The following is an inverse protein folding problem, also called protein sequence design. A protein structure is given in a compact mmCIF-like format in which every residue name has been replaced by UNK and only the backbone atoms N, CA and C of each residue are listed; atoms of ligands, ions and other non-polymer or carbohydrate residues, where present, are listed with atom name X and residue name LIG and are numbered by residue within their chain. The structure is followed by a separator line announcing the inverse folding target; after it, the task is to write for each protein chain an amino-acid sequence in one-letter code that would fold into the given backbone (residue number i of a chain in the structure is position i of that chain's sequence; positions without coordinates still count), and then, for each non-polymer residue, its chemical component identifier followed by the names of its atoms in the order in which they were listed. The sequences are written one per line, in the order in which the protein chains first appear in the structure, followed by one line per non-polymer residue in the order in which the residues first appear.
data_IF_262243731544
#
_entry.id   IF_262243731544
#
_cell.length_a   1.000
_cell.length_b   1.000
_cell.length_c   1.000
_cell.angle_alpha   90.00
_cell.angle_beta   90.00
_cell.angle_gamma   90.00
#
_symmetry.space_group_name_H-M   'P 1'
#
loop_
_entity.id
_entity.type
_entity.pdbx_description
1 polymer ?
#
# COMPACT_ATOMS: atom_id res chain seq x y z
N UNK A 1 -28.74 -7.79 30.18
CA UNK A 1 -29.36 -6.31 30.13
C UNK A 1 -28.00 -6.04 29.38
N UNK A 2 -27.50 -4.74 28.71
CA UNK A 2 -26.59 -4.77 27.44
C UNK A 2 -25.82 -3.61 28.45
N UNK A 3 -24.06 -4.03 27.96
CA UNK A 3 -23.06 -3.40 28.28
C UNK A 3 -22.34 -3.01 26.87
N UNK A 4 -23.11 -3.01 25.65
CA UNK A 4 -22.49 -2.63 24.49
C UNK A 4 -22.04 -1.10 23.98
N UNK A 5 -23.12 0.07 24.96
CA UNK A 5 -23.46 1.12 24.02
C UNK A 5 -22.44 2.08 24.36
N UNK A 6 -21.26 2.26 25.35
CA UNK A 6 -20.71 3.29 25.41
C UNK A 6 -19.44 3.24 24.28
N UNK A 7 -18.80 2.70 23.99
CA UNK A 7 -17.81 2.06 22.94
C UNK A 7 -18.26 2.14 21.33
N UNK A 8 -19.59 1.74 21.30
CA UNK A 8 -19.89 2.38 20.16
C UNK A 8 -20.47 3.65 19.83
N UNK A 9 -21.09 4.27 20.85
CA UNK A 9 -21.09 5.60 20.70
C UNK A 9 -19.76 6.98 20.87
N UNK A 10 -18.86 6.53 21.55
CA UNK A 10 -17.57 7.11 21.47
C UNK A 10 -17.30 6.61 20.19
N UNK A 11 -16.95 5.74 19.61
CA UNK A 11 -16.46 5.48 18.45
C UNK A 11 -17.14 6.17 16.92
N UNK A 12 -18.41 6.75 17.20
CA UNK A 12 -19.10 7.44 16.39
C UNK A 12 -19.07 8.26 16.67
N UNK A 13 -18.52 9.25 18.04
CA UNK A 13 -18.51 10.20 17.80
C UNK A 13 -17.33 11.05 17.71
N UNK A 14 -15.90 10.04 17.84
CA UNK A 14 -14.93 10.35 17.55
C UNK A 14 -14.62 10.15 16.42
N UNK A 15 -15.44 9.65 15.11
CA UNK A 15 -15.31 9.35 13.52
C UNK A 15 -16.25 10.54 13.16
N UNK A 16 -17.51 11.20 13.93
CA UNK A 16 -18.20 12.64 14.07
C UNK A 16 -17.17 13.65 13.79
N UNK A 17 -16.66 13.64 14.96
CA UNK A 17 -15.01 14.78 15.30
C UNK A 17 -14.54 14.88 14.30
N UNK A 18 -13.98 13.62 13.59
CA UNK A 18 -12.68 13.47 12.97
C UNK A 18 -12.83 14.16 11.50
N UNK A 19 -14.37 13.59 11.45
CA UNK A 19 -14.50 14.01 9.25
C UNK A 19 -15.41 15.00 9.38
N UNK A 20 -16.17 15.33 9.93
CA UNK A 20 -17.93 16.02 10.55
C UNK A 20 -18.21 15.56 9.78
N UNK A 21 -18.59 14.64 9.57
CA UNK A 21 -20.18 13.71 8.66
C UNK A 21 -20.94 13.55 9.22
N UNK A 22 -22.38 13.57 9.28
CA UNK A 22 -23.50 13.88 10.03
C UNK A 22 -23.84 12.02 9.70
N UNK A 23 -23.37 11.23 8.96
CA UNK A 23 -24.00 10.22 8.23
C UNK A 23 -22.93 9.64 7.35
N UNK A 24 -21.54 9.23 8.48
CA UNK A 24 -20.19 8.81 7.74
C UNK A 24 -20.55 7.64 6.62
N UNK A 25 -21.36 6.38 7.42
CA UNK A 25 -21.78 5.22 6.23
C UNK A 25 -22.18 5.77 4.82
N UNK A 26 -23.55 6.02 5.14
CA UNK A 26 -24.14 6.89 3.66
C UNK A 26 -23.57 7.48 2.85
N UNK A 27 -22.39 8.17 3.48
CA UNK A 27 -21.72 9.42 2.25
C UNK A 27 -20.53 8.18 1.86
N UNK A 28 -20.15 7.67 2.77
CA UNK A 28 -18.97 6.62 2.06
C UNK A 28 -19.86 5.34 1.19
N UNK A 29 -20.83 4.45 1.16
CA UNK A 29 -21.35 3.70 0.09
C UNK A 29 -22.50 4.93 -0.73
N UNK A 30 -22.77 6.59 -0.95
CA UNK A 30 -23.07 6.85 -1.66
C UNK A 30 -21.54 7.04 -2.86
N UNK A 31 -19.99 7.02 -2.31
CA UNK A 31 -18.95 7.54 -2.62
C UNK A 31 -18.84 6.47 -3.81
N UNK A 32 -19.31 5.19 -3.19
CA UNK A 32 -18.65 4.07 -4.29
C UNK A 32 -19.25 3.88 -5.62
N UNK A 33 -20.64 4.48 -5.20
CA UNK A 33 -21.95 4.22 -6.29
C UNK A 33 -21.49 5.43 -7.16
N UNK A 34 -21.25 6.86 -6.02
CA UNK A 34 -21.26 7.92 -7.43
C UNK A 34 -19.71 7.94 -8.01
N UNK A 35 -18.74 6.74 -7.56
CA UNK A 35 -17.23 6.94 -8.14
C UNK A 35 -16.26 8.22 -7.98
N UNK A 36 -16.83 8.84 -6.55
CA UNK A 36 -16.25 9.83 -5.65
C UNK A 36 -14.29 10.07 -5.62
N UNK A 37 -14.16 8.34 -5.39
CA UNK A 37 -13.05 7.96 -5.05
C UNK A 37 -12.01 8.05 -5.90
N UNK A 38 -11.11 8.48 -5.80
CA UNK A 38 -10.07 8.87 -7.17
C UNK A 38 -8.96 8.24 -6.40
N UNK A 39 -8.17 7.75 -7.49
CA UNK A 39 -6.49 6.68 -7.36
C UNK A 39 -5.54 8.37 -7.79
N UNK A 40 -4.37 8.09 -7.06
CA UNK A 40 -3.21 8.45 -7.16
C UNK A 40 -2.24 7.58 -7.14
N UNK A 41 -1.27 8.17 -7.57
CA UNK A 41 0.31 7.51 -7.27
C UNK A 41 1.47 7.88 -7.44
N UNK A 42 2.21 7.49 -6.68
CA UNK A 42 3.40 7.92 -6.54
C UNK A 42 4.65 6.88 -7.03
N UNK A 43 5.71 7.43 -7.92
CA UNK A 43 7.16 6.46 -7.98
C UNK A 43 7.32 5.80 -7.20
N UNK A 44 8.02 4.71 -7.42
CA UNK A 44 8.74 4.20 -6.57
C UNK A 44 10.18 3.40 -7.10
N UNK A 45 11.35 4.42 -7.05
CA UNK A 45 12.56 4.14 -7.80
C UNK A 45 13.45 3.39 -7.27
N UNK A 46 13.87 2.57 -8.20
CA UNK A 46 15.43 2.06 -7.79
C UNK A 46 16.79 2.40 -8.12
N UNK A 47 17.26 2.07 -6.30
CA UNK A 47 18.23 3.26 -6.15
C UNK A 47 19.69 2.80 -6.74
N UNK A 48 19.78 1.23 -7.12
CA UNK A 48 21.01 0.50 -7.50
C UNK A 48 20.85 0.46 -9.14
N UNK A 49 22.03 0.62 -9.56
CA UNK A 49 22.62 0.41 -11.10
C UNK A 49 21.62 -0.46 -11.58
N UNK A 50 21.32 -0.15 -12.55
CA UNK A 50 20.68 -1.41 -13.59
C UNK A 50 19.55 -1.32 -14.09
N UNK A 51 18.64 -1.46 -15.33
CA UNK A 51 17.38 -0.83 -15.26
C UNK A 51 16.68 -1.99 -15.04
N UNK A 52 15.69 -1.43 -14.14
CA UNK A 52 13.93 -2.23 -13.72
C UNK A 52 13.45 -2.28 -15.25
N UNK A 53 13.03 -3.43 -15.68
CA UNK A 53 12.25 -3.93 -16.38
C UNK A 53 11.08 -2.66 -16.61
N UNK A 54 10.27 -2.59 -15.89
CA UNK A 54 9.25 -2.10 -15.64
C UNK A 54 9.32 -0.96 -14.36
N UNK A 55 8.78 0.56 -14.32
CA UNK A 55 7.88 1.26 -13.16
C UNK A 55 7.65 0.54 -12.16
N UNK A 56 7.83 0.97 -10.95
CA UNK A 56 7.31 0.77 -9.96
C UNK A 56 6.17 2.04 -9.21
N UNK A 57 5.15 1.65 -8.70
CA UNK A 57 4.51 2.98 -8.38
C UNK A 57 3.30 2.06 -7.08
N UNK A 58 3.23 2.91 -6.16
CA UNK A 58 2.32 2.61 -4.98
C UNK A 58 0.68 3.55 -5.29
N UNK A 59 -0.27 2.94 -5.27
CA UNK A 59 -1.73 3.89 -5.49
C UNK A 59 -2.44 3.85 -4.35
N UNK A 60 -2.39 5.39 -4.12
CA UNK A 60 -3.19 6.10 -3.36
C UNK A 60 -4.50 6.63 -3.67
N UNK A 61 -5.16 6.44 -2.58
CA UNK A 61 -6.69 6.43 -2.78
C UNK A 61 -6.81 8.61 -2.19
N UNK A 62 -8.35 8.98 -3.00
CA UNK A 62 -8.16 10.73 -1.99
C UNK A 62 -10.02 10.29 -2.40
N UNK A 63 -10.76 10.55 -1.65
CA UNK A 63 -12.11 11.14 -1.92
C UNK A 63 -12.51 12.25 -2.29
N UNK A 64 -13.15 12.87 -3.62
CA UNK A 64 -13.79 13.81 -3.50
C UNK A 64 -14.89 14.00 -2.98
N UNK A 65 -15.01 15.44 -2.37
CA UNK A 65 -15.98 15.83 -2.12
C UNK A 65 -16.67 17.28 -3.30
N UNK A 66 -17.52 17.99 -3.09
CA UNK A 66 -17.95 18.59 -3.71
C UNK A 66 -16.87 20.30 -3.64
N UNK A 67 -16.63 20.98 -4.87
CA UNK A 67 -15.66 21.78 -5.31
C UNK A 67 -14.86 21.52 -5.43
N UNK A 68 -14.50 19.66 -6.00
CA UNK A 68 -12.96 19.06 -5.87
C UNK A 68 -12.15 19.61 -4.86
N UNK A 69 -13.03 19.56 -3.98
CA UNK A 69 -12.04 19.41 -2.37
C UNK A 69 -11.65 17.60 -2.30
N UNK A 70 -10.09 17.30 -2.27
CA UNK A 70 -9.76 15.99 -2.24
C UNK A 70 -9.45 15.86 -0.59
N UNK A 71 -10.09 14.75 -0.08
CA UNK A 71 -9.94 14.52 1.54
C UNK A 71 -9.12 13.60 1.26
N UNK A 72 -7.86 13.48 2.33
CA UNK A 72 -6.95 12.74 2.55
C UNK A 72 -7.20 10.81 3.35
N UNK A 73 -6.78 10.06 3.34
CA UNK A 73 -7.00 8.71 3.03
C UNK A 73 -7.00 8.40 4.78
N UNK A 74 -6.86 9.26 5.60
CA UNK A 74 -6.25 9.39 7.09
C UNK A 74 -7.66 10.18 7.46
N UNK A 75 -8.54 10.58 7.01
CA UNK A 75 -9.74 11.10 7.38
C UNK A 75 -10.73 10.51 7.55
N UNK A 76 -11.01 9.26 6.51
CA UNK A 76 -12.01 8.20 5.93
C UNK A 76 -11.31 7.13 6.40
N UNK A 77 -10.34 6.28 6.15
CA UNK A 77 -10.28 4.87 6.05
C UNK A 77 -10.38 4.45 7.75
N UNK A 78 -10.31 5.31 8.89
CA UNK A 78 -10.94 4.92 10.07
C UNK A 78 -12.08 4.34 9.77
N UNK A 79 -13.03 4.90 9.39
CA UNK A 79 -14.30 4.51 8.98
C UNK A 79 -15.12 4.21 8.44
N UNK A 80 -14.06 3.61 7.17
CA UNK A 80 -14.11 2.43 6.56
C UNK A 80 -14.38 0.86 7.13
N UNK A 81 -12.95 0.91 8.06
CA UNK A 81 -12.33 -0.30 9.07
C UNK A 81 -13.65 -0.06 9.76
N UNK A 82 -14.16 0.67 10.67
CA UNK A 82 -15.14 0.60 12.07
C UNK A 82 -16.83 -0.38 10.91
N UNK A 83 -17.13 0.69 9.83
CA UNK A 83 -17.79 0.13 8.77
C UNK A 83 -17.71 -1.40 8.17
N UNK A 84 -16.96 -2.02 8.13
CA UNK A 84 -16.37 -3.17 7.64
C UNK A 84 -16.39 -3.10 5.87
N UNK A 85 -16.16 -1.78 5.62
CA UNK A 85 -16.14 -1.37 4.10
C UNK A 85 -14.88 -1.82 3.41
N UNK A 86 -13.68 -1.98 4.21
CA UNK A 86 -12.62 -2.62 3.97
C UNK A 86 -12.16 -3.02 1.97
N UNK A 87 -13.06 -4.00 2.38
CA UNK A 87 -13.18 -5.09 1.23
C UNK A 87 -13.79 -4.98 -0.02
N UNK A 88 -14.80 -4.09 0.05
CA UNK A 88 -15.22 -2.95 -0.99
C UNK A 88 -14.66 -1.89 -1.58
N UNK A 89 -13.80 -1.70 -0.67
CA UNK A 89 -12.74 -0.46 -0.92
C UNK A 89 -11.38 -1.44 -1.81
N UNK A 90 -11.29 -2.41 -1.14
CA UNK A 90 -9.95 -3.10 -2.16
C UNK A 90 -10.68 -3.50 -3.39
N UNK A 91 -11.77 -4.17 -3.89
CA UNK A 91 -12.05 -4.75 -4.95
C UNK A 91 -12.11 -3.20 -5.91
N UNK A 92 -13.06 -2.46 -5.09
CA UNK A 92 -13.07 -0.91 -6.04
C UNK A 92 -11.69 -0.55 -6.66
N UNK A 93 -10.79 -0.29 -5.96
CA UNK A 93 -9.20 0.60 -5.85
C UNK A 93 -8.67 -0.66 -7.36
N UNK A 94 -8.94 -1.78 -7.53
CA UNK A 94 -8.22 -2.69 -7.99
C UNK A 94 -9.18 -2.48 -9.52
N UNK A 95 -10.37 -2.67 -9.28
CA UNK A 95 -11.24 -2.64 -10.34
C UNK A 95 -10.89 -1.00 -11.62
N UNK A 96 -10.90 -0.29 -10.86
CA UNK A 96 -10.19 1.26 -11.18
C UNK A 96 -8.76 1.02 -11.76
N UNK A 97 -7.91 0.67 -11.19
CA UNK A 97 -6.20 0.34 -11.63
C UNK A 97 -6.39 -0.40 -12.95
N UNK A 98 -7.28 -1.34 -13.01
CA UNK A 98 -7.36 -2.17 -14.03
C UNK A 98 -7.81 -1.91 -14.88
N UNK A 99 -9.06 -1.10 -14.54
CA UNK A 99 -10.00 -0.04 -16.07
C UNK A 99 -9.10 0.90 -16.37
N UNK A 100 -7.78 1.51 -15.96
CA UNK A 100 -6.94 2.53 -16.26
C UNK A 100 -5.69 1.78 -17.33
N UNK A 101 -5.16 0.68 -16.31
CA UNK A 101 -4.54 -0.33 -17.72
C UNK A 101 -4.94 -0.43 -18.93
N UNK A 102 -5.87 -0.84 -19.12
CA UNK A 102 -6.58 -0.99 -20.55
C UNK A 102 -6.39 0.47 -21.65
N UNK A 103 -6.04 1.55 -21.34
CA UNK A 103 -5.67 2.55 -22.06
C UNK A 103 -4.09 2.58 -22.14
N UNK A 104 -3.16 1.69 -21.34
CA UNK A 104 -2.01 1.48 -21.00
C UNK A 104 -1.30 0.26 -21.65
N UNK A 105 -0.45 0.65 -23.43
CA UNK A 105 -0.02 -0.69 -23.80
C UNK A 105 0.69 -1.42 -22.65
N UNK A 106 0.37 -3.10 -22.98
CA UNK A 106 1.09 -4.20 -21.76
C UNK A 106 2.66 -3.89 -21.52
N UNK A 107 2.99 -3.37 -22.21
CA UNK A 107 4.67 -3.13 -22.71
C UNK A 107 5.23 -1.89 -21.48
N UNK A 108 4.07 -0.89 -21.26
CA UNK A 108 4.18 0.24 -20.64
C UNK A 108 3.73 0.34 -19.20
N UNK A 109 3.15 -0.71 -18.87
CA UNK A 109 2.46 -1.31 -17.49
C UNK A 109 3.62 -1.06 -16.12
N UNK A 110 2.99 -0.29 -15.56
CA UNK A 110 4.15 -0.70 -14.28
C UNK A 110 3.61 -1.57 -13.25
N UNK A 111 4.59 -1.87 -12.13
CA UNK A 111 4.11 -2.48 -11.00
C UNK A 111 3.16 -2.07 -10.23
N UNK A 112 2.31 -1.94 -10.19
CA UNK A 112 0.83 -1.07 -8.97
C UNK A 112 1.33 -2.15 -7.76
N UNK A 113 1.84 -1.41 -6.53
CA UNK A 113 1.69 -1.67 -5.11
C UNK A 113 0.55 -1.07 -4.73
N UNK A 114 -0.44 -1.82 -4.02
CA UNK A 114 -1.68 -2.07 -3.82
C UNK A 114 -1.83 -2.63 -1.89
N UNK A 115 -2.26 -1.20 -1.27
CA UNK A 115 -2.65 -1.30 -0.10
C UNK A 115 -3.78 -2.33 0.49
N UNK A 116 -3.56 -3.39 0.68
CA UNK A 116 -4.96 -4.31 1.52
C UNK A 116 -5.10 -3.55 2.67
N UNK A 117 -6.85 -3.53 2.97
CA UNK A 117 -7.35 -3.30 4.41
C UNK A 117 -7.53 -4.46 4.99
N UNK A 118 -6.90 -4.15 6.51
CA UNK A 118 -7.19 -5.24 7.41
C UNK A 118 -8.48 -6.22 7.22
N UNK A 119 -9.70 -6.22 7.08
CA UNK A 119 -10.42 -6.77 6.72
C UNK A 119 -10.52 -7.93 5.58
N UNK A 120 -9.61 -7.35 4.30
CA UNK A 120 -9.61 -8.14 3.30
C UNK A 120 -9.11 -9.23 3.34
N UNK A 121 -7.74 -9.26 4.48
CA UNK A 121 -7.08 -10.47 5.06
C UNK A 121 -8.07 -11.57 5.78
N UNK A 122 -9.20 -11.39 5.60
CA UNK A 122 -9.61 -12.56 6.28
C UNK A 122 -10.95 -12.73 5.04
N UNK A 123 -10.95 -11.76 4.07
CA UNK A 123 -11.65 -12.50 3.16
C UNK A 123 -11.80 -13.47 2.06
N UNK A 124 -12.39 -14.95 2.24
CA UNK A 124 -12.04 -15.62 1.38
C UNK A 124 -12.28 -15.58 0.21
N UNK A 125 -12.82 -14.79 -0.58
CA UNK A 125 -13.77 -14.46 -1.83
C UNK A 125 -12.43 -13.90 -2.52
N UNK A 126 -11.70 -12.75 -1.75
CA UNK A 126 -10.72 -12.34 -2.12
C UNK A 126 -9.88 -12.30 -3.54
N UNK A 127 -9.13 -13.42 -3.48
CA UNK A 127 -8.41 -14.35 -4.32
C UNK A 127 -8.68 -14.69 -5.58
N UNK A 128 -10.09 -15.06 -5.35
CA UNK A 128 -10.85 -15.38 -6.72
C UNK A 128 -11.15 -13.92 -7.62
N UNK A 129 -11.85 -13.28 -6.75
CA UNK A 129 -12.11 -12.08 -7.51
C UNK A 129 -10.88 -11.45 -8.42
N UNK A 130 -9.88 -11.21 -7.71
CA UNK A 130 -8.26 -11.13 -8.23
C UNK A 130 -8.12 -11.58 -9.27
N UNK A 131 -8.03 -13.08 -9.39
CA UNK A 131 -7.95 -14.31 -10.01
C UNK A 131 -8.85 -13.50 -11.54
N UNK A 132 -10.62 -13.75 -11.57
CA UNK A 132 -11.22 -12.71 -12.16
C UNK A 132 -10.81 -11.74 -12.91
N UNK A 133 -10.77 -10.49 -11.83
CA UNK A 133 -10.19 -9.43 -12.70
C UNK A 133 -9.09 -9.61 -13.50
N UNK A 134 -8.05 -9.85 -12.96
CA UNK A 134 -6.77 -10.07 -14.16
C UNK A 134 -7.65 -10.99 -15.49
N UNK A 135 -7.96 -12.13 -15.44
CA UNK A 135 -8.89 -12.59 -16.68
C UNK A 135 -9.04 -11.54 -17.22
N UNK A 136 -10.47 -11.02 -17.09
CA UNK A 136 -11.21 -10.27 -17.84
C UNK A 136 -10.55 -8.74 -18.60
N UNK A 137 -9.37 -8.49 -17.71
CA UNK A 137 -8.66 -7.28 -18.17
C UNK A 137 -7.47 -7.28 -19.13
N UNK A 138 -7.05 -8.77 -19.01
CA UNK A 138 -5.51 -9.42 -20.05
C UNK A 138 -4.74 -8.98 -19.07
N UNK A 139 -4.93 -8.53 -17.99
CA UNK A 139 -3.30 -8.50 -16.88
C UNK A 139 -2.39 -9.26 -16.16
N UNK A 140 -1.27 -9.33 -16.73
CA UNK A 140 -0.06 -10.72 -15.90
C UNK A 140 -0.76 -9.97 -14.46
N UNK A 141 -0.49 -10.63 -13.73
CA UNK A 141 -0.45 -10.89 -11.76
C UNK A 141 0.73 -10.05 -11.74
N UNK A 142 1.71 -10.35 -12.03
CA UNK A 142 3.08 -9.54 -12.16
C UNK A 142 3.24 -8.28 -12.08
N UNK A 143 2.11 -7.64 -12.98
CA UNK A 143 1.66 -6.71 -12.33
C UNK A 143 1.48 -5.61 -10.93
N UNK A 144 0.90 -6.48 -10.37
CA UNK A 144 0.24 -6.29 -9.00
C UNK A 144 1.18 -6.81 -7.61
N UNK A 145 1.45 -5.68 -7.21
CA UNK A 145 2.06 -6.26 -5.80
C UNK A 145 1.02 -5.62 -4.47
N UNK A 146 0.44 -6.98 -3.84
CA UNK A 146 0.04 -6.67 -2.64
C UNK A 146 0.20 -6.34 -1.39
N UNK A 147 0.09 -4.93 -0.30
CA UNK A 147 0.87 -4.72 0.32
C UNK A 147 -0.05 -5.55 1.68
N UNK A 148 0.92 -5.93 2.40
CA UNK A 148 0.19 -6.47 3.76
C UNK A 148 0.26 -5.71 4.79
N UNK A 149 -0.44 -4.87 5.67
CA UNK A 149 -0.03 -4.03 6.89
C UNK A 149 1.12 -4.59 7.74
N UNK A 150 2.23 -3.64 7.85
CA UNK A 150 3.48 -3.81 8.56
C UNK A 150 3.24 -4.19 10.03
N UNK A 151 2.39 -3.52 10.90
CA UNK A 151 2.04 -3.72 12.33
C UNK A 151 1.92 -4.85 12.93
N UNK A 152 1.53 -6.11 12.33
CA UNK A 152 0.92 -7.37 12.82
C UNK A 152 2.07 -8.08 12.72
N UNK A 153 2.69 -8.23 14.11
CA UNK A 153 3.74 -9.25 13.57
C UNK A 153 3.55 -11.00 14.01
N UNK A 154 1.69 -11.14 13.86
CA UNK A 154 1.80 -12.46 13.89
C UNK A 154 0.18 -11.98 12.68
N UNK A 155 0.67 -12.71 11.62
CA UNK A 155 -0.93 -12.57 10.80
C UNK A 155 -1.70 -13.80 11.10
N UNK A 156 -2.95 -13.58 11.00
CA UNK A 156 -3.75 -14.68 11.21
C UNK A 156 -3.73 -15.65 10.11
N UNK A 157 -3.77 -16.86 9.90
CA UNK A 157 -3.63 -17.79 8.68
C UNK A 157 -4.56 -17.74 7.51
N UNK A 158 -5.52 -16.97 7.73
CA UNK A 158 -6.55 -16.45 6.65
C UNK A 158 -5.68 -15.10 6.07
N UNK A 159 -4.78 -14.59 6.55
CA UNK A 159 -3.94 -13.53 6.03
C UNK A 159 -2.46 -14.31 4.80
N UNK A 160 -2.32 -15.36 5.14
CA UNK A 160 -0.84 -16.51 5.23
C UNK A 160 -1.90 -17.15 3.69
N UNK A 161 -2.42 -17.40 4.07
CA UNK A 161 -3.68 -18.68 3.06
C UNK A 161 -3.58 -17.34 1.67
N UNK A 162 -4.31 -15.94 2.20
CA UNK A 162 -4.49 -14.88 1.19
C UNK A 162 -3.23 -15.00 -0.06
N UNK A 163 -2.09 -14.59 1.05
CA UNK A 163 -0.90 -14.14 -0.24
C UNK A 163 -0.37 -15.25 -0.82
N UNK A 164 -0.40 -16.63 -0.46
CA UNK A 164 -0.01 -17.92 -1.21
C UNK A 164 -1.10 -17.61 -2.17
N UNK A 165 -2.56 -17.35 -1.66
CA UNK A 165 -3.47 -17.48 -3.30
C UNK A 165 -3.15 -16.58 -4.03
N UNK A 166 -2.70 -15.09 -3.90
CA UNK A 166 -2.50 -14.24 -4.56
C UNK A 166 -1.05 -14.77 -5.54
N UNK A 167 -0.15 -15.52 -4.81
CA UNK A 167 1.07 -15.62 -5.17
C UNK A 167 1.10 -16.79 -6.18
N UNK A 168 0.17 -17.81 -6.12
CA UNK A 168 -0.10 -19.03 -7.14
C UNK A 168 -0.77 -18.37 -8.98
N UNK A 169 -1.62 -17.10 -8.25
CA UNK A 169 -2.12 -16.18 -9.61
C UNK A 169 -0.97 -15.20 -9.89
N UNK A 170 0.52 -15.53 -9.76
CA UNK A 170 1.85 -14.62 -10.04
C UNK A 170 1.29 -13.53 -9.52
N UNK A 171 0.60 -12.69 -8.48
CA UNK A 171 1.05 -11.45 -7.64
C UNK A 171 1.96 -11.56 -6.87
N UNK A 172 2.88 -10.25 -6.51
CA UNK A 172 3.78 -10.25 -5.73
C UNK A 172 3.24 -9.45 -4.19
N UNK A 173 3.95 -10.04 -3.13
CA UNK A 173 3.46 -9.43 -1.97
C UNK A 173 4.48 -8.52 -1.20
N UNK A 174 4.03 -7.53 -0.61
CA UNK A 174 4.52 -6.57 0.21
C UNK A 174 4.36 -6.90 1.63
N UNK A 175 4.62 -6.46 2.87
CA UNK A 175 5.38 -6.47 3.92
C UNK A 175 4.69 -5.28 4.32
N UNK A 176 4.16 -4.42 5.18
CA UNK A 176 3.71 -2.99 5.06
C UNK A 176 5.33 -2.04 5.58
N UNK A 177 5.59 -1.20 6.28
CA UNK A 177 6.45 -0.39 6.67
C UNK A 177 6.75 -0.46 8.08
N UNK A 178 7.90 -0.61 8.45
CA UNK A 178 8.63 -0.85 9.36
C UNK A 178 9.22 0.28 9.73
N UNK A 179 8.47 0.75 11.52
CA UNK A 179 8.50 2.30 11.73
C UNK A 179 9.40 2.19 12.65
N UNK A 180 10.11 0.82 13.74
CA UNK A 180 10.81 0.72 14.90
C UNK A 180 11.87 -0.25 14.78
N UNK A 181 12.19 -0.81 13.26
CA UNK A 181 13.52 -1.34 13.01
C UNK A 181 13.27 -2.81 13.41
N UNK A 182 12.09 -3.62 14.49
CA UNK A 182 11.98 -5.03 14.22
C UNK A 182 11.66 -5.65 12.80
N UNK A 183 12.35 -6.64 12.65
CA UNK A 183 11.98 -7.19 11.03
C UNK A 183 10.92 -8.39 11.21
N UNK A 184 10.21 -8.39 10.20
CA UNK A 184 9.12 -9.41 10.97
C UNK A 184 9.46 -10.31 10.01
N UNK A 185 10.46 -11.64 9.99
CA UNK A 185 11.10 -12.55 9.86
C UNK A 185 9.91 -13.44 8.81
N UNK A 186 9.24 -13.74 10.49
CA UNK A 186 8.14 -15.06 10.27
C UNK A 186 7.13 -14.30 9.35
N UNK A 187 5.99 -13.29 9.60
CA UNK A 187 5.61 -13.22 8.38
C UNK A 187 6.18 -12.99 7.02
N UNK A 188 7.54 -12.26 6.73
CA UNK A 188 8.08 -12.51 5.27
C UNK A 188 8.32 -13.76 4.97
N UNK A 189 8.87 -14.71 5.65
CA UNK A 189 9.04 -15.93 5.44
C UNK A 189 7.45 -16.58 5.02
N UNK A 190 6.97 -16.88 5.54
CA UNK A 190 5.57 -17.36 5.65
C UNK A 190 4.33 -17.17 4.50
N UNK A 191 4.35 -15.89 4.22
CA UNK A 191 3.94 -15.01 3.13
C UNK A 191 4.43 -14.95 1.81
N UNK A 192 6.30 -15.33 1.88
CA UNK A 192 6.88 -15.48 0.98
C UNK A 192 6.87 -14.17 0.21
N UNK A 193 6.92 -13.59 0.94
CA UNK A 193 7.07 -11.34 0.55
C UNK A 193 8.22 -11.30 -0.40
N UNK A 194 7.79 -10.66 -1.68
CA UNK A 194 8.73 -9.77 -2.18
C UNK A 194 9.51 -8.68 -2.16
N UNK A 195 8.99 -8.30 -1.18
CA UNK A 195 9.00 -6.84 -0.91
C UNK A 195 8.74 -6.68 0.95
N UNK A 196 9.56 -5.62 1.36
CA UNK A 196 9.61 -5.15 2.80
C UNK A 196 9.57 -3.80 2.68
N UNK A 197 8.97 -2.85 3.25
CA UNK A 197 8.73 -1.13 3.35
C UNK A 197 9.61 -1.27 4.59
N UNK A 198 10.57 -0.26 4.15
CA UNK A 198 11.00 0.61 5.63
C UNK A 198 10.88 2.05 5.71
N UNK A 199 9.79 2.60 7.04
CA UNK A 199 9.43 3.86 6.91
C UNK A 199 9.85 4.04 8.17
N UNK A 200 8.89 5.32 8.69
CA UNK A 200 8.85 6.26 9.74
C UNK A 200 9.89 6.60 10.01
N UNK A 201 10.03 6.18 11.76
CA UNK A 201 12.00 7.05 12.52
C UNK A 201 12.84 6.26 11.71
N UNK A 202 12.56 5.32 11.19
CA UNK A 202 14.22 4.63 10.43
C UNK A 202 14.60 5.79 9.30
N UNK A 203 13.58 6.08 8.91
CA UNK A 203 13.78 7.43 7.29
C UNK A 203 14.30 8.71 8.20
N UNK A 204 13.29 9.08 9.36
CA UNK A 204 13.92 10.70 9.64
C UNK A 204 15.53 10.43 9.97
N UNK A 205 15.20 9.84 10.92
CA UNK A 205 16.95 9.78 11.51
C UNK A 205 18.29 9.19 10.38
N UNK A 206 17.79 8.22 9.63
CA UNK A 206 18.66 7.65 8.64
C UNK A 206 20.60 8.62 8.68
N UNK A 207 20.06 9.44 7.97
CA UNK A 207 20.72 10.36 7.85
C UNK A 207 21.86 11.33 8.97
N UNK A 208 21.44 11.18 10.15
CA UNK A 208 21.83 11.79 11.47
C UNK A 208 22.03 10.84 12.74
N UNK A 209 21.92 9.83 12.48
CA UNK A 209 21.77 8.82 13.42
C UNK A 209 22.59 7.37 13.32
N UNK A 210 23.61 7.09 13.75
CA UNK A 210 24.27 6.07 13.38
C UNK A 210 23.63 4.76 13.59
N UNK A 211 23.11 4.51 14.63
CA UNK A 211 22.63 3.51 15.07
C UNK A 211 21.01 3.45 14.46
N UNK A 212 20.64 4.00 14.03
CA UNK A 212 19.48 4.00 13.01
C UNK A 212 20.43 3.40 11.36
N UNK A 213 21.44 3.56 11.39
CA UNK A 213 21.97 3.30 9.96
C UNK A 213 22.41 1.98 10.28
N UNK A 214 22.96 1.47 11.43
CA UNK A 214 22.98 0.18 12.16
C UNK A 214 21.77 -0.87 11.62
N UNK A 215 20.61 -0.25 12.06
CA UNK A 215 19.09 -0.67 11.67
C UNK A 215 19.37 -1.18 10.61
N UNK A 216 19.10 -0.33 9.84
CA UNK A 216 18.62 -0.38 8.41
C UNK A 216 19.54 -0.85 8.15
N UNK A 217 20.77 -1.14 8.21
CA UNK A 217 21.72 -1.85 7.42
C UNK A 217 21.58 -4.02 7.69
N UNK A 218 20.91 -3.72 9.30
CA UNK A 218 20.83 -5.06 9.28
C UNK A 218 19.30 -5.87 8.66
N UNK A 219 18.05 -4.77 8.91
CA UNK A 219 17.33 -4.83 7.51
C UNK A 219 17.49 -5.24 6.15
N UNK A 220 18.41 -4.79 6.10
CA UNK A 220 18.56 -4.79 4.16
C UNK A 220 19.69 -6.22 4.03
N UNK A 221 20.37 -6.68 5.35
CA UNK A 221 21.00 -7.54 5.28
C UNK A 221 19.90 -9.11 4.68
N UNK A 222 19.33 -9.09 5.93
CA UNK A 222 18.08 -9.90 6.14
C UNK A 222 17.56 -10.28 5.29
N UNK A 223 16.88 -9.08 4.49
CA UNK A 223 15.98 -9.53 2.99
C UNK A 223 17.06 -9.87 2.20
N UNK A 224 17.83 -9.16 1.73
CA UNK A 224 18.68 -10.23 1.28
C UNK A 224 18.82 -11.70 1.22
N UNK A 225 19.07 -12.07 2.63
CA UNK A 225 19.56 -13.28 2.70
C UNK A 225 18.04 -14.67 2.22
N UNK A 226 16.92 -13.58 2.40
CA UNK A 226 15.61 -13.88 1.83
C UNK A 226 14.82 -14.00 0.65
N UNK A 227 16.14 -13.22 0.08
CA UNK A 227 15.71 -13.28 -1.50
C UNK A 227 14.35 -11.74 -1.91
N UNK A 228 14.02 -10.87 -0.70
CA UNK A 228 13.37 -9.88 -0.21
C UNK A 228 14.48 -8.87 -0.93
N UNK A 229 13.01 -7.63 -1.43
CA UNK A 229 13.77 -6.30 -1.83
C UNK A 229 13.30 -5.41 -0.96
N UNK A 230 14.46 -4.37 -0.62
CA UNK A 230 13.54 -2.96 0.15
C UNK A 230 13.06 -2.37 -0.45
N UNK A 231 12.56 -1.52 0.22
CA UNK A 231 11.40 -0.12 -0.22
C UNK A 231 12.05 0.55 0.92
N UNK A 232 12.64 1.93 0.92
CA UNK A 232 12.51 3.31 1.72
C UNK A 232 11.33 4.15 1.32
N UNK A 233 10.33 3.92 2.43
CA UNK A 233 9.47 4.97 2.75
C UNK A 233 9.90 6.19 3.54
N UNK A 234 9.05 7.33 2.78
CA UNK A 234 8.74 8.85 3.44
C UNK A 234 10.16 9.01 3.03
N UNK A 235 11.12 9.03 2.35
CA UNK A 235 12.45 9.92 2.04
C UNK A 235 11.78 11.36 0.85
N UNK A 236 12.24 12.16 2.47
CA UNK A 236 11.88 13.45 1.86
C UNK A 236 13.38 14.13 1.69
N UNK A 237 14.72 13.56 1.66
CA UNK A 237 16.04 14.63 1.60
C UNK A 237 16.59 14.00 0.64
N UNK A 238 17.70 14.72 0.21
CA UNK A 238 18.81 14.36 -0.27
C UNK A 238 19.77 13.54 0.35
N UNK A 239 19.75 13.66 1.54
CA UNK A 239 21.03 12.82 2.58
C UNK A 239 20.58 11.78 2.69
N UNK A 240 19.22 11.63 3.10
CA UNK A 240 18.92 10.35 3.50
C UNK A 240 18.74 9.27 2.04
N UNK A 241 18.79 9.80 0.97
CA UNK A 241 18.64 8.84 -0.05
C UNK A 241 20.04 8.59 -0.48
N UNK A 242 20.94 9.17 -0.22
CA UNK A 242 22.51 8.78 -0.28
C UNK A 242 22.81 7.91 0.47
N UNK A 243 22.15 8.13 1.85
CA UNK A 243 22.46 7.24 3.06
C UNK A 243 21.89 5.77 2.51
N UNK A 244 20.71 6.07 1.60
CA UNK A 244 20.23 4.16 1.25
C UNK A 244 21.10 3.85 0.61
N UNK A 245 21.38 4.86 -0.56
CA UNK A 245 22.44 4.13 -1.83
C UNK A 245 23.86 3.34 -0.81
N UNK A 246 24.27 3.74 0.31
CA UNK A 246 25.39 3.24 0.45
C UNK A 246 25.10 1.73 1.83
N UNK A 247 23.64 1.61 1.67
CA UNK A 247 23.25 0.30 2.32
C UNK A 247 22.52 -0.10 1.69
N UNK A 248 22.50 -0.36 0.56
CA UNK A 248 21.88 -1.27 -0.71
C UNK A 248 20.40 -1.24 -0.69
N UNK A 249 20.01 -0.26 -0.33
CA UNK A 249 18.96 -0.30 -0.17
C UNK A 249 17.98 -0.73 -1.75
N UNK A 250 16.97 -1.38 -1.91
CA UNK A 250 16.82 -1.44 -3.39
C UNK A 250 15.90 -0.46 -3.94
N UNK A 251 14.66 -0.11 -3.46
CA UNK A 251 14.06 1.00 -3.69
C UNK A 251 13.97 2.01 -2.89
N UNK A 252 13.00 3.32 -3.11
CA UNK A 252 12.61 4.44 -2.52
C UNK A 252 11.18 5.12 -2.99
N UNK A 253 10.75 5.80 -2.26
CA UNK A 253 9.64 6.09 -2.16
C UNK A 253 9.78 7.50 -1.29
N UNK A 254 9.27 8.60 -1.86
CA UNK A 254 8.88 9.50 -0.57
C UNK A 254 8.76 10.98 -1.33
N UNK A 255 8.14 12.24 -0.53
CA UNK A 255 8.27 13.60 -1.78
C UNK A 255 9.77 14.14 -1.74
N UNK A 256 10.45 13.64 -1.23
CA UNK A 256 12.09 14.19 -1.79
C UNK A 256 12.27 13.37 -3.39
N UNK A 257 11.73 12.74 -3.92
CA UNK A 257 11.53 11.91 -4.78
C UNK A 257 10.59 12.11 -5.73
N UNK A 258 9.05 12.29 -5.54
CA UNK A 258 7.65 12.23 -6.28
C UNK A 258 7.05 12.65 -5.75
N UNK A 259 5.66 13.35 -5.55
CA UNK A 259 4.90 13.58 -5.09
C UNK A 259 3.44 12.83 -5.66
N UNK A 260 2.42 12.39 -4.95
CA UNK A 260 1.49 11.27 -5.66
C UNK A 260 0.43 12.24 -6.43
N UNK A 261 0.40 11.53 -7.64
CA UNK A 261 -0.59 12.70 -8.67
C UNK A 261 -1.60 12.31 -8.88
N UNK A 262 -2.84 12.16 -10.09
CA UNK A 262 -3.82 11.59 -10.39
C UNK A 262 -3.10 10.43 -11.05
N UNK A 263 -3.25 9.18 -10.68
CA UNK A 263 -3.41 7.49 -11.89
C UNK A 263 -3.43 7.85 -13.47
N UNK A 264 -4.22 8.68 -14.16
CA UNK A 264 -4.03 9.01 -15.17
C UNK A 264 -2.94 9.91 -15.85
N UNK A 265 -1.88 10.65 -15.51
CA UNK A 265 -1.04 11.57 -15.67
C UNK A 265 0.27 10.97 -15.42
N UNK A 266 0.72 9.99 -14.95
CA UNK A 266 1.78 8.65 -14.93
C UNK A 266 2.68 8.45 -16.47
N UNK A 267 1.71 8.27 -17.82
CA UNK A 267 1.72 8.02 -19.13
C UNK A 267 3.16 8.85 -19.92
N UNK A 268 3.54 10.03 -19.07
CA UNK A 268 4.07 10.68 -19.79
C UNK A 268 5.93 11.13 -18.90
N UNK A 269 5.86 10.17 -17.84
CA UNK A 269 7.18 10.77 -16.56
C UNK A 269 8.01 9.39 -16.81
N UNK A 270 8.01 8.84 -18.01
CA UNK A 270 9.22 7.66 -18.35
C UNK A 270 9.21 8.01 -19.69
N UNK A 271 9.82 8.84 -20.32
CA UNK A 271 10.52 9.02 -21.37
C UNK A 271 11.99 9.62 -21.25
#
# INVERSE_FOLDING_TARGET
MSNGEPEETYLVSVADTTSGWDKPQEKLRRAFAQNEFILFSQSIIKLAPGGEKRAHFEVFIRLQEEEQHLIPPGSFLPMLEYFNLGPILDRYVLRKLLGAYRSIKPEKRGVAHLNLCRDTLADPDFCAFVREELRRTETAGELLCFEFPGKEINYPASAVALAEGLRLIGCQISVGAMDDGEIPFRPIKDMGANFLKLGGRLMQELARNEATVAEVRTAANACRSFDVQTIAQSVEDAPTLKALRKLDITFAQGYGISHPSPLGRMSNAAA
#
